data_IF_941220093016
#
_entry.id   IF_941220093016
#
_cell.length_a   1.000
_cell.length_b   1.000
_cell.length_c   1.000
_cell.angle_alpha   90.00
_cell.angle_beta   90.00
_cell.angle_gamma   90.00
#
_symmetry.space_group_name_H-M   'P 1'
#
loop_
_entity.id
_entity.type
_entity.pdbx_description
1 polymer ?
#
# COMPACT_ATOMS: atom_id res chain seq x y z
N UNK A 1 0.35 10.60 11.97
CA UNK A 1 -0.93 9.81 11.01
C UNK A 1 -0.87 8.60 10.34
N UNK A 2 1.04 8.20 9.97
CA UNK A 2 1.34 7.55 9.25
C UNK A 2 1.21 5.46 9.46
N UNK A 3 0.99 5.54 10.90
CA UNK A 3 0.78 4.50 11.54
C UNK A 3 -0.51 3.66 11.05
N UNK A 4 -1.20 4.62 11.30
CA UNK A 4 -3.11 4.53 11.31
C UNK A 4 -3.24 4.44 9.66
N UNK A 5 -2.36 4.92 8.67
CA UNK A 5 -2.43 4.61 6.85
C UNK A 5 -2.01 3.76 6.68
N UNK A 6 -0.61 2.55 7.23
CA UNK A 6 -0.06 2.16 6.96
C UNK A 6 -0.82 0.84 7.61
N UNK A 7 -1.63 0.56 8.60
CA UNK A 7 -2.78 -0.66 9.03
C UNK A 7 -3.73 -0.34 8.45
N UNK A 8 -3.84 0.56 8.08
CA UNK A 8 -5.34 0.62 6.44
C UNK A 8 -4.93 0.07 5.58
N UNK A 9 -3.67 0.34 5.06
CA UNK A 9 -3.42 0.05 3.85
C UNK A 9 -2.81 -1.51 3.90
N UNK A 10 -2.73 -2.53 4.82
CA UNK A 10 -2.81 -3.79 5.75
C UNK A 10 -4.02 -4.17 5.07
N UNK A 11 -5.28 -3.46 5.46
CA UNK A 11 -6.40 -4.62 5.12
C UNK A 11 -7.50 -4.56 3.85
N UNK A 12 -6.41 -3.95 2.75
CA UNK A 12 -6.52 -4.31 1.40
C UNK A 12 -5.81 -5.25 1.01
N UNK A 13 -6.66 -5.64 -0.24
CA UNK A 13 -6.49 -7.17 -1.06
C UNK A 13 -5.45 -6.89 -1.85
N UNK A 14 -4.60 -7.87 -1.61
CA UNK A 14 -3.17 -8.46 -2.14
C UNK A 14 -3.00 -9.67 -2.75
N UNK A 15 -2.09 -9.68 -3.59
CA UNK A 15 -1.34 -10.87 -4.39
C UNK A 15 -0.17 -11.10 -4.10
N UNK A 16 0.01 -12.62 -4.20
CA UNK A 16 1.51 -13.10 -4.24
C UNK A 16 1.96 -12.49 -5.79
N UNK A 17 3.52 -11.90 -5.95
CA UNK A 17 3.89 -11.43 -7.14
C UNK A 17 5.65 -11.50 -6.31
N UNK A 18 6.08 -12.45 -8.02
CA UNK A 18 7.62 -12.87 -7.36
C UNK A 18 8.39 -12.08 -8.71
N UNK A 19 9.39 -11.22 -7.87
CA UNK A 19 10.28 -10.60 -8.66
C UNK A 19 11.65 -11.16 -8.81
N UNK A 20 12.41 -11.10 -10.31
CA UNK A 20 13.73 -11.08 -9.93
C UNK A 20 14.45 -9.91 -9.44
N UNK A 21 15.54 -10.39 -8.68
CA UNK A 21 15.92 -9.36 -7.92
C UNK A 21 17.46 -8.43 -8.89
N UNK A 22 17.93 -7.74 -8.87
CA UNK A 22 19.05 -7.52 -10.25
C UNK A 22 20.36 -8.54 -9.62
N UNK A 23 20.24 -9.52 -8.58
CA UNK A 23 21.45 -10.51 -8.25
C UNK A 23 20.88 -11.82 -8.78
N UNK A 24 19.87 -11.61 -9.55
CA UNK A 24 19.35 -13.25 -10.44
C UNK A 24 18.48 -13.95 -9.38
N UNK A 25 18.20 -13.70 -8.49
CA UNK A 25 17.32 -14.44 -7.26
C UNK A 25 16.15 -14.14 -7.46
N UNK A 26 14.94 -15.24 -7.45
CA UNK A 26 13.34 -15.24 -7.40
C UNK A 26 12.76 -14.45 -6.23
N UNK A 27 12.66 -13.14 -5.53
CA UNK A 27 11.73 -13.09 -4.62
C UNK A 27 10.42 -13.20 -4.10
N UNK A 28 9.91 -14.04 -3.42
CA UNK A 28 8.44 -13.70 -3.10
C UNK A 28 8.13 -12.77 -2.33
N UNK A 29 7.18 -11.73 -3.07
CA UNK A 29 6.65 -10.33 -2.66
C UNK A 29 4.79 -10.42 -2.76
N UNK A 30 4.69 -9.62 -2.51
CA UNK A 30 3.05 -9.30 -2.49
C UNK A 30 3.22 -7.70 -3.19
N UNK A 31 2.21 -8.15 -3.70
CA UNK A 31 1.57 -6.48 -4.78
C UNK A 31 -0.16 -6.43 -4.26
N UNK A 32 -0.52 -5.02 -4.20
CA UNK A 32 -1.79 -4.63 -4.25
C UNK A 32 -2.52 -5.13 -5.26
N UNK A 33 -3.24 -5.60 -5.38
CA UNK A 33 -4.71 -6.17 -6.59
C UNK A 33 -4.44 -5.15 -7.50
N UNK A 34 -5.23 -3.82 -7.39
CA UNK A 34 -5.63 -2.59 -7.52
C UNK A 34 -4.66 -1.80 -7.38
N UNK A 35 -5.05 -0.25 -7.67
CA UNK A 35 -4.71 0.76 -7.05
C UNK A 35 -5.79 0.99 -6.39
N UNK A 36 -5.07 2.14 -5.40
CA UNK A 36 -5.93 2.98 -4.27
C UNK A 36 -5.93 4.40 -4.61
N UNK A 37 -6.79 4.51 -3.77
CA UNK A 37 -7.16 6.33 -4.43
C UNK A 37 -7.71 6.72 -2.68
N UNK A 38 -7.02 7.50 -1.80
CA UNK A 38 -7.67 7.97 -0.91
C UNK A 38 -8.70 9.58 -0.94
N UNK A 39 -10.02 9.81 -0.33
CA UNK A 39 -10.49 10.40 -0.51
C UNK A 39 -10.63 11.23 0.63
N UNK A 40 -10.36 12.55 0.93
CA UNK A 40 -10.57 13.29 2.13
C UNK A 40 -11.73 14.13 2.04
N UNK A 41 -12.16 14.33 3.52
CA UNK A 41 -13.41 15.39 3.78
C UNK A 41 -12.91 16.85 4.47
N UNK A 42 -12.92 17.12 4.09
CA UNK A 42 -12.70 18.72 3.80
C UNK A 42 -13.22 19.23 5.47
N UNK A 43 -13.01 20.24 6.55
CA UNK A 43 -10.96 20.43 6.52
C UNK A 43 -10.37 19.49 7.17
N UNK A 44 -10.84 18.85 7.83
CA UNK A 44 -10.21 17.68 9.07
C UNK A 44 -9.32 16.37 7.89
N UNK A 45 -10.01 16.39 7.25
CA UNK A 45 -9.34 15.09 6.38
C UNK A 45 -7.91 15.21 5.39
N UNK A 46 -7.39 16.71 5.34
CA UNK A 46 -6.29 17.00 4.81
C UNK A 46 -4.93 16.67 6.03
N UNK A 47 -5.70 16.62 7.12
CA UNK A 47 -4.63 15.94 7.83
C UNK A 47 -4.19 14.91 7.80
N UNK A 48 -4.99 13.56 7.14
CA UNK A 48 -4.67 12.31 7.19
C UNK A 48 -3.75 12.45 5.56
N UNK A 49 -3.78 13.16 4.65
CA UNK A 49 -2.98 13.16 3.45
C UNK A 49 -1.25 13.66 3.80
N UNK A 50 -1.31 13.75 4.72
CA UNK A 50 0.02 14.43 5.50
C UNK A 50 1.27 13.67 5.89
#
# INVERSE_FOLDING_TARGET
IRLVIEESLNQLPFTKFVVTTPTGAKYKGLKYQKGNCGVSIVRSGEAMEQ
#
